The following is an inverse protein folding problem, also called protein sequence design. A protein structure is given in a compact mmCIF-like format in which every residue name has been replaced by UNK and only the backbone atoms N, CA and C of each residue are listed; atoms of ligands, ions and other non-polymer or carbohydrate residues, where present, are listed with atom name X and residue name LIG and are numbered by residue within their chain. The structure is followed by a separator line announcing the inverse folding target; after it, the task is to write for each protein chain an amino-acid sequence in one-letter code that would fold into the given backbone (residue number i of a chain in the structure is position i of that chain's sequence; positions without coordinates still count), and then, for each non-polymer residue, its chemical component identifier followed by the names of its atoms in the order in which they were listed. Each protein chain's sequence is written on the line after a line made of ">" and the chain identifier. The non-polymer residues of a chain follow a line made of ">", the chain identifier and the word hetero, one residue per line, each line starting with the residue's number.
data_IF_526619906167
#
_entry.id   IF_526619906167
#
_cell.length_a   1.000
_cell.length_b   1.000
_cell.length_c   1.000
_cell.angle_alpha   90.00
_cell.angle_beta   90.00
_cell.angle_gamma   90.00
#
_symmetry.space_group_name_H-M   'P 1'
#
loop_
_entity.id
_entity.type
_entity.pdbx_description
1 polymer ?
#
# COMPACT_ATOMS: atom_id res chain seq x y z
N UNK A 1 81.28 40.23 -27.20
CA UNK A 1 80.56 40.47 -26.25
C UNK A 1 79.19 40.94 -27.14
N UNK A 2 79.14 40.96 -28.76
CA UNK A 2 77.44 40.76 -29.10
C UNK A 2 76.35 39.61 -29.24
N UNK A 3 77.13 38.47 -29.31
CA UNK A 3 76.98 37.13 -29.16
C UNK A 3 76.13 36.42 -28.15
N UNK A 4 76.51 36.66 -27.14
CA UNK A 4 76.06 36.35 -25.42
C UNK A 4 74.65 37.22 -25.82
N UNK A 5 74.88 37.98 -25.81
CA UNK A 5 73.75 39.11 -25.20
C UNK A 5 72.32 39.24 -26.21
N UNK A 6 72.63 38.47 -27.39
CA UNK A 6 71.70 38.02 -28.82
C UNK A 6 70.79 36.71 -27.93
N UNK A 7 71.83 35.74 -27.60
CA UNK A 7 71.01 34.31 -27.37
C UNK A 7 70.50 34.17 -26.05
N UNK A 8 70.39 35.62 -25.30
CA UNK A 8 69.87 35.58 -23.81
C UNK A 8 68.81 36.59 -24.13
N UNK A 9 69.13 37.30 -25.63
CA UNK A 9 67.61 38.22 -25.83
C UNK A 9 66.23 36.63 -26.40
N UNK A 10 67.26 35.80 -27.03
CA UNK A 10 66.42 34.90 -27.66
C UNK A 10 65.51 34.02 -26.90
N UNK A 11 66.59 34.02 -26.13
CA UNK A 11 65.80 32.81 -24.67
C UNK A 11 65.14 33.47 -24.14
N UNK A 12 64.94 34.85 -23.34
CA UNK A 12 64.16 35.66 -22.52
C UNK A 12 62.75 35.79 -23.72
N UNK A 13 62.77 35.81 -24.63
CA UNK A 13 61.97 35.65 -25.94
C UNK A 13 61.09 34.70 -25.77
N UNK A 14 61.87 33.31 -25.92
CA UNK A 14 60.96 32.11 -26.05
C UNK A 14 60.07 31.54 -24.55
N UNK A 15 60.89 32.13 -23.79
CA UNK A 15 60.03 31.68 -22.00
C UNK A 15 59.06 33.30 -22.03
N UNK A 16 58.99 34.80 -22.21
CA UNK A 16 58.10 35.13 -22.21
C UNK A 16 56.88 34.68 -23.23
N UNK A 17 57.01 34.42 -24.25
CA UNK A 17 56.34 33.37 -25.29
C UNK A 17 54.95 32.46 -23.92
N UNK A 18 56.23 31.58 -24.01
CA UNK A 18 55.64 30.18 -23.07
C UNK A 18 54.86 31.12 -21.93
N UNK A 19 55.26 32.42 -21.12
CA UNK A 19 54.37 32.59 -20.12
C UNK A 19 53.15 33.42 -20.28
N UNK A 20 53.10 34.07 -21.69
CA UNK A 20 51.75 34.40 -22.20
C UNK A 20 51.14 33.58 -22.79
N UNK A 21 51.50 32.72 -23.46
CA UNK A 21 50.70 31.33 -24.21
C UNK A 21 50.17 30.53 -22.48
N UNK A 22 50.80 30.68 -21.62
CA UNK A 22 50.05 29.96 -20.11
C UNK A 22 49.21 30.92 -18.94
N UNK A 23 49.43 32.23 -19.51
CA UNK A 23 48.53 33.07 -18.80
C UNK A 23 47.55 33.08 -19.65
N UNK A 24 47.19 32.69 -20.85
CA UNK A 24 46.08 32.98 -22.08
C UNK A 24 45.14 31.33 -21.52
N UNK A 25 46.30 30.43 -21.46
CA UNK A 25 45.26 29.11 -21.46
C UNK A 25 44.48 29.20 -19.66
N UNK A 26 45.02 29.83 -18.68
CA UNK A 26 44.62 29.83 -17.71
C UNK A 26 43.24 30.74 -17.34
N UNK A 27 43.81 31.87 -18.37
CA UNK A 27 42.48 32.98 -18.72
C UNK A 27 40.98 32.23 -19.35
N UNK A 28 41.47 31.83 -20.07
CA UNK A 28 40.70 30.93 -20.73
C UNK A 28 40.09 29.93 -20.16
N UNK A 29 40.72 29.16 -19.39
CA UNK A 29 39.74 28.04 -18.83
C UNK A 29 39.03 28.60 -17.39
N UNK A 30 40.20 29.92 -16.93
CA UNK A 30 38.87 30.67 -15.85
C UNK A 30 37.53 31.46 -16.56
N UNK A 31 37.50 31.72 -17.36
CA UNK A 31 36.53 32.35 -18.13
C UNK A 31 35.54 31.38 -18.62
N UNK A 32 36.38 30.22 -19.15
CA UNK A 32 35.12 29.51 -19.64
C UNK A 32 34.07 28.50 -18.45
N UNK A 33 35.18 28.60 -17.57
CA UNK A 33 34.66 27.86 -16.05
C UNK A 33 33.76 28.87 -15.54
N UNK A 34 33.83 30.02 -15.62
CA UNK A 34 33.15 30.95 -14.76
C UNK A 34 31.86 31.51 -15.80
N UNK A 35 31.83 31.37 -17.25
CA UNK A 35 30.73 31.30 -18.27
C UNK A 35 29.81 29.91 -18.01
N UNK A 36 30.69 28.67 -17.67
CA UNK A 36 29.86 27.86 -17.61
C UNK A 36 29.18 27.58 -16.06
N UNK A 37 30.02 27.89 -14.94
CA UNK A 37 29.10 28.63 -13.77
C UNK A 37 28.03 28.99 -13.81
N UNK A 38 28.08 30.40 -14.58
CA UNK A 38 26.59 31.33 -14.33
C UNK A 38 25.70 30.99 -15.03
N UNK A 39 25.80 30.40 -16.19
CA UNK A 39 25.17 29.21 -16.93
C UNK A 39 23.77 28.54 -16.36
N UNK A 40 22.59 29.71 -16.44
CA UNK A 40 21.08 28.84 -16.22
C UNK A 40 20.94 27.67 -16.62
N UNK A 41 20.48 26.75 -15.62
CA UNK A 41 20.20 25.42 -15.99
C UNK A 41 18.85 25.52 -15.89
N UNK A 42 17.96 24.71 -17.07
CA UNK A 42 16.33 24.10 -16.62
C UNK A 42 16.61 22.81 -16.27
N UNK A 43 15.23 22.81 -15.35
CA UNK A 43 14.99 21.84 -14.39
C UNK A 43 13.96 21.15 -14.17
N UNK A 44 13.36 20.48 -14.91
CA UNK A 44 12.40 19.85 -14.53
C UNK A 44 11.57 19.56 -13.37
N UNK A 45 11.05 20.19 -12.55
CA UNK A 45 10.94 19.81 -11.11
C UNK A 45 9.57 18.92 -10.86
N UNK A 46 9.01 18.55 -11.91
CA UNK A 46 7.76 17.48 -11.72
C UNK A 46 8.04 15.81 -12.38
N UNK A 47 9.04 15.86 -13.24
CA UNK A 47 9.60 14.98 -13.95
C UNK A 47 9.99 13.61 -13.99
N UNK A 48 10.44 13.39 -12.15
CA UNK A 48 10.77 12.07 -11.25
C UNK A 48 9.69 11.95 -9.95
N UNK A 49 8.43 12.62 -10.05
CA UNK A 49 7.50 12.57 -9.04
C UNK A 49 6.85 11.73 -9.58
N UNK A 50 7.01 10.95 -8.25
CA UNK A 50 6.72 8.98 -8.55
C UNK A 50 5.12 9.13 -8.28
N UNK A 51 4.16 8.51 -8.52
CA UNK A 51 2.77 8.57 -8.23
C UNK A 51 2.31 7.58 -7.73
N UNK A 52 2.08 7.19 -6.73
CA UNK A 52 1.26 5.80 -5.85
C UNK A 52 0.04 6.25 -5.46
N UNK A 53 -0.74 5.09 -6.04
CA UNK A 53 -2.63 5.12 -5.90
C UNK A 53 -2.68 4.10 -4.53
N UNK A 54 -3.61 4.65 -4.03
CA UNK A 54 -4.05 3.45 -2.82
C UNK A 54 -5.17 3.78 -3.07
N UNK A 55 -5.71 2.18 -2.77
CA UNK A 55 -7.66 1.76 -3.25
C UNK A 55 -8.22 1.80 -4.32
N UNK A 56 -9.17 1.90 -4.53
CA UNK A 56 -10.14 1.93 -5.44
C UNK A 56 -10.85 3.00 -5.92
N UNK A 57 -11.38 3.06 -7.03
CA UNK A 57 -11.92 4.01 -8.07
C UNK A 57 -13.39 4.62 -6.95
N UNK A 58 -13.35 6.02 -6.87
CA UNK A 58 -14.27 6.52 -6.12
C UNK A 58 -13.87 6.96 -4.84
N UNK A 59 -12.58 6.08 -4.44
CA UNK A 59 -12.18 6.37 -2.84
C UNK A 59 -10.65 6.16 -2.68
N UNK A 60 -9.98 6.22 -3.97
CA UNK A 60 -8.83 5.93 -4.11
C UNK A 60 -7.88 7.31 -3.22
N UNK A 61 -6.62 7.30 -3.15
CA UNK A 61 -5.92 8.04 -2.25
C UNK A 61 -4.43 8.32 -3.84
N UNK A 62 -4.32 9.48 -3.58
CA UNK A 62 -2.61 9.46 -4.06
C UNK A 62 -1.51 10.12 -3.03
N UNK A 63 -0.37 9.36 -3.18
CA UNK A 63 0.82 9.78 -2.29
C UNK A 63 1.70 10.45 -3.61
N UNK A 64 2.56 11.21 -3.55
CA UNK A 64 3.59 11.62 -4.62
C UNK A 64 5.13 11.62 -3.92
N UNK A 65 6.03 11.01 -4.57
CA UNK A 65 6.97 10.15 -4.02
C UNK A 65 8.15 11.25 -4.60
N UNK A 66 9.15 11.89 -4.58
CA UNK A 66 10.09 12.03 -4.87
C UNK A 66 11.64 10.71 -4.94
N UNK A 67 11.47 9.73 -6.19
CA UNK A 67 12.12 8.94 -5.99
C UNK A 67 13.47 9.23 -6.75
N UNK A 68 13.72 10.24 -6.96
CA UNK A 68 15.12 10.82 -7.36
C UNK A 68 16.41 10.46 -6.81
N UNK A 69 17.32 9.67 -7.21
CA UNK A 69 18.69 8.73 -6.46
C UNK A 69 19.94 9.33 -7.04
N UNK A 70 19.96 10.16 -8.46
CA UNK A 70 20.70 10.26 -9.18
C UNK A 70 21.00 12.00 -9.47
N UNK A 71 21.90 12.27 -8.80
CA UNK A 71 21.81 13.83 -9.23
C UNK A 71 22.92 14.79 -9.70
N UNK A 72 23.40 15.59 -10.46
CA UNK A 72 24.82 16.24 -9.90
C UNK A 72 24.74 16.65 -8.48
N UNK A 73 26.09 16.20 -7.61
CA UNK A 73 26.21 16.84 -6.20
C UNK A 73 25.86 18.32 -6.35
N UNK A 74 26.03 19.17 -7.57
CA UNK A 74 26.31 20.33 -7.39
C UNK A 74 24.79 20.63 -7.53
N UNK A 75 23.54 20.25 -8.09
CA UNK A 75 22.12 20.38 -7.48
C UNK A 75 21.37 20.13 -6.57
N UNK A 76 22.13 18.92 -5.72
CA UNK A 76 21.36 17.68 -5.03
C UNK A 76 20.45 18.12 -3.87
N UNK A 77 21.28 19.90 -3.41
CA UNK A 77 20.45 20.28 -2.23
C UNK A 77 19.48 21.25 -2.77
N UNK A 78 19.22 21.79 -3.96
CA UNK A 78 18.10 22.16 -4.69
C UNK A 78 17.28 21.13 -4.78
N UNK A 79 17.74 19.72 -5.25
CA UNK A 79 16.45 19.05 -5.78
C UNK A 79 16.07 17.67 -4.42
N UNK A 80 16.34 17.94 -3.47
CA UNK A 80 16.42 17.55 -2.43
C UNK A 80 15.32 18.39 -1.22
N UNK A 81 15.28 19.59 -1.72
CA UNK A 81 14.12 20.61 -1.27
C UNK A 81 13.00 20.59 -2.01
N UNK A 82 13.06 19.94 -2.95
CA UNK A 82 11.60 20.08 -3.46
C UNK A 82 10.33 19.06 -2.59
N UNK A 83 9.12 19.46 -2.69
CA UNK A 83 8.30 18.93 -1.88
C UNK A 83 6.97 18.86 -3.10
N UNK A 84 6.21 17.92 -2.57
CA UNK A 84 4.89 17.92 -3.90
C UNK A 84 3.78 18.15 -2.79
N UNK A 85 2.62 19.06 -3.71
CA UNK A 85 1.11 18.78 -3.34
C UNK A 85 0.85 17.97 -4.62
N UNK A 86 -0.83 17.64 -3.89
CA UNK A 86 -1.80 17.41 -5.13
C UNK A 86 -3.08 17.58 -4.76
N UNK A 87 -3.60 17.88 -6.03
CA UNK A 87 -5.14 18.12 -5.93
C UNK A 87 -5.96 17.82 -6.77
N UNK A 88 -6.77 16.75 -6.37
CA UNK A 88 -7.80 16.29 -4.86
C UNK A 88 -6.69 15.10 -4.52
N UNK A 89 -6.54 14.58 -3.73
CA UNK A 89 -5.66 14.01 -2.68
C UNK A 89 -6.48 12.71 -2.66
N UNK A 90 -7.86 12.79 -2.59
CA UNK A 90 -8.63 11.46 -2.21
C UNK A 90 -10.37 11.02 -3.00
N UNK A 91 -10.51 10.31 -2.56
CA UNK A 91 -12.10 10.29 -3.80
C UNK A 91 -11.65 10.50 -5.41
N UNK A 92 -10.82 9.53 -5.32
CA UNK A 92 -10.07 9.55 -7.00
C UNK A 92 -10.92 8.55 -7.59
N UNK A 93 -11.29 8.61 -8.96
CA UNK A 93 -11.39 7.80 -9.60
C UNK A 93 -10.85 7.41 -10.69
N UNK A 94 -11.18 6.59 -11.55
CA UNK A 94 -10.32 6.67 -13.00
C UNK A 94 -11.15 7.87 -14.04
N UNK A 95 -10.14 8.18 -14.57
CA UNK A 95 -9.99 9.61 -15.64
C UNK A 95 -10.72 11.26 -14.67
N UNK A 96 -10.40 10.62 -13.18
CA UNK A 96 -10.04 11.95 -12.53
C UNK A 96 -8.51 12.26 -13.19
N UNK A 97 -8.73 14.11 -13.03
CA UNK A 97 -7.72 15.12 -13.18
C UNK A 97 -6.74 15.10 -12.22
N UNK A 98 -5.67 14.66 -11.43
CA UNK A 98 -4.87 15.41 -10.51
C UNK A 98 -3.63 16.47 -11.35
N UNK A 99 -3.65 17.32 -10.32
CA UNK A 99 -2.94 18.16 -10.28
C UNK A 99 -1.61 18.05 -9.50
N UNK A 100 -0.45 17.85 -9.71
CA UNK A 100 0.73 17.86 -9.34
C UNK A 100 1.61 19.38 -9.53
N UNK A 101 1.71 19.73 -7.78
CA UNK A 101 2.36 20.86 -7.59
C UNK A 101 3.76 20.78 -6.65
N UNK A 102 4.81 21.38 -7.55
CA UNK A 102 6.07 21.12 -7.08
C UNK A 102 6.47 22.53 -6.27
N UNK A 103 7.13 22.38 -4.87
CA UNK A 103 7.42 23.77 -4.00
C UNK A 103 8.52 23.59 -4.00
N UNK A 104 9.60 24.30 -4.18
CA UNK A 104 11.17 24.19 -4.01
C UNK A 104 11.60 25.77 -3.53
N UNK A 105 12.60 26.09 -2.79
CA UNK A 105 13.40 26.61 -2.19
C UNK A 105 14.08 27.72 -3.47
N UNK A 106 13.47 29.11 -3.28
CA UNK A 106 13.97 30.15 -4.31
C UNK A 106 15.59 30.56 -4.25
N UNK A 107 16.27 30.55 -2.66
CA UNK A 107 17.21 30.85 -2.45
C UNK A 107 18.15 29.52 -3.40
N UNK A 108 18.10 28.73 -2.94
CA UNK A 108 18.45 27.65 -3.77
C UNK A 108 18.56 27.82 -5.02
N UNK A 109 17.11 28.09 -5.94
CA UNK A 109 17.31 28.20 -7.27
C UNK A 109 18.17 29.02 -7.92
N UNK A 110 18.14 29.99 -7.06
CA UNK A 110 18.95 31.46 -7.40
C UNK A 110 20.34 31.30 -7.10
N UNK A 111 20.62 30.53 -6.03
CA UNK A 111 22.21 30.35 -5.87
C UNK A 111 22.81 29.15 -6.75
N UNK A 112 22.61 28.17 -7.51
CA UNK A 112 22.67 27.41 -8.35
C UNK A 112 22.33 28.07 -9.72
N UNK A 113 21.85 28.86 -10.08
CA UNK A 113 21.43 29.37 -11.33
C UNK A 113 20.35 28.15 -12.21
N UNK A 114 19.38 27.81 -11.17
CA UNK A 114 18.37 26.66 -11.39
C UNK A 114 17.39 27.57 -12.00
N UNK A 115 16.89 27.57 -13.19
CA UNK A 115 15.81 27.68 -13.86
C UNK A 115 14.19 26.38 -13.67
N UNK A 116 13.48 26.36 -12.66
CA UNK A 116 12.35 25.80 -12.63
C UNK A 116 11.44 25.70 -14.14
N UNK A 117 11.16 24.40 -13.99
CA UNK A 117 10.05 24.24 -15.48
C UNK A 117 8.99 23.56 -14.96
N UNK A 118 7.92 23.13 -15.68
CA UNK A 118 7.03 22.38 -15.01
C UNK A 118 6.57 22.42 -13.38
N UNK A 119 6.71 23.33 -13.19
CA UNK A 119 6.14 23.59 -11.84
C UNK A 119 4.77 22.56 -11.40
N UNK A 120 3.64 22.57 -12.09
CA UNK A 120 2.28 21.95 -12.48
C UNK A 120 2.56 21.06 -13.49
N UNK A 121 2.14 19.99 -12.70
CA UNK A 121 1.87 18.74 -14.05
C UNK A 121 0.59 18.17 -13.67
N UNK A 122 -0.19 18.02 -15.21
CA UNK A 122 -1.52 17.22 -14.64
C UNK A 122 -1.65 15.71 -15.09
N UNK A 123 -2.34 14.78 -14.46
CA UNK A 123 -2.21 13.55 -14.84
C UNK A 123 -3.39 12.65 -14.75
N UNK A 124 -4.28 12.20 -15.13
CA UNK A 124 -5.30 11.81 -15.34
C UNK A 124 -4.81 10.69 -14.98
N UNK A 125 -6.07 10.15 -13.80
CA UNK A 125 -5.66 8.45 -12.87
C UNK A 125 -6.24 7.47 -13.50
N UNK A 126 -5.60 6.51 -14.06
CA UNK A 126 -5.97 5.49 -14.50
C UNK A 126 -5.44 3.79 -14.09
N UNK A 127 -6.16 2.98 -14.27
CA UNK A 127 -5.47 1.42 -13.69
C UNK A 127 -6.27 1.41 -11.90
N UNK A 128 -6.79 2.43 -11.61
CA UNK A 128 -7.04 1.97 -10.52
C UNK A 128 -8.33 0.30 -10.15
N UNK A 129 -8.37 0.17 -9.26
CA UNK A 129 -9.30 -1.38 -9.03
C UNK A 129 -10.35 -0.40 -8.65
N UNK A 130 -11.49 -1.54 -9.87
CA UNK A 130 -12.81 -1.49 -9.53
C UNK A 130 -13.82 -2.21 -9.25
N UNK A 131 -14.99 -1.69 -8.31
CA UNK A 131 -15.73 -2.57 -7.42
C UNK A 131 -16.53 -3.56 -8.53
N UNK A 132 -16.94 -4.89 -7.85
CA UNK A 132 -17.68 -5.60 -8.83
C UNK A 132 -19.11 -5.19 -9.23
N UNK A 133 -19.97 -5.11 -10.36
CA UNK A 133 -21.11 -4.42 -10.70
C UNK A 133 -22.04 -5.76 -9.95
N UNK A 134 -21.67 -7.19 -10.62
CA UNK A 134 -22.48 -8.29 -10.21
C UNK A 134 -21.19 -9.71 -9.32
N UNK A 135 -22.08 -10.20 -8.37
CA UNK A 135 -21.53 -11.38 -7.32
C UNK A 135 -21.08 -12.10 -8.80
N UNK A 136 -21.90 -12.22 -9.93
CA UNK A 136 -21.39 -13.18 -10.59
C UNK A 136 -19.77 -13.05 -11.58
N UNK A 137 -19.75 -11.37 -11.51
CA UNK A 137 -18.34 -11.32 -11.73
C UNK A 137 -17.56 -11.59 -11.23
N UNK A 138 -17.46 -12.05 -10.23
CA UNK A 138 -16.22 -12.92 -9.31
C UNK A 138 -15.99 -13.94 -9.63
N UNK A 139 -14.44 -13.90 -10.20
CA UNK A 139 -13.92 -14.57 -10.79
C UNK A 139 -13.54 -16.29 -10.14
N UNK A 140 -13.83 -16.68 -10.42
CA UNK A 140 -13.34 -18.49 -9.44
C UNK A 140 -12.29 -19.03 -8.94
N UNK A 141 -11.22 -18.67 -9.67
CA UNK A 141 -9.73 -18.63 -9.44
C UNK A 141 -9.32 -17.54 -7.78
N UNK A 142 -10.39 -16.20 -8.25
CA UNK A 142 -9.95 -15.22 -7.05
C UNK A 142 -10.43 -16.08 -5.58
N UNK A 143 -12.02 -16.60 -5.92
CA UNK A 143 -12.84 -17.52 -4.56
C UNK A 143 -11.55 -18.29 -4.07
N UNK A 144 -11.49 -19.26 -4.84
CA UNK A 144 -10.21 -19.69 -4.40
C UNK A 144 -8.85 -19.69 -4.06
N UNK A 145 -8.36 -18.28 -4.01
CA UNK A 145 -7.18 -17.61 -3.46
C UNK A 145 -8.07 -17.00 -1.87
N UNK A 146 -9.21 -16.55 -2.19
CA UNK A 146 -9.73 -15.71 -0.92
C UNK A 146 -9.78 -17.23 0.13
N UNK A 147 -10.41 -18.39 -0.21
CA UNK A 147 -10.30 -19.44 0.79
C UNK A 147 -9.35 -20.34 1.29
N UNK A 148 -8.17 -20.09 0.35
CA UNK A 148 -6.90 -20.50 1.07
C UNK A 148 -6.09 -19.85 1.90
N UNK A 149 -6.05 -18.32 1.74
CA UNK A 149 -6.01 -17.27 2.74
C UNK A 149 -6.74 -17.55 4.29
N UNK A 150 -7.62 -17.70 3.96
CA UNK A 150 -8.59 -18.17 5.06
C UNK A 150 -8.34 -19.66 5.50
N UNK A 151 -7.85 -20.51 5.03
CA UNK A 151 -7.51 -21.77 5.62
C UNK A 151 -6.08 -21.35 6.12
N UNK A 152 -5.47 -20.90 5.41
CA UNK A 152 -3.67 -19.82 5.87
C UNK A 152 -4.08 -19.28 7.44
N UNK A 153 -4.70 -18.45 7.28
CA UNK A 153 -5.86 -17.76 8.94
C UNK A 153 -5.96 -18.41 9.59
N UNK A 154 -7.22 -19.80 9.36
CA UNK A 154 -7.23 -20.35 10.32
C UNK A 154 -5.87 -21.38 11.21
N UNK A 155 -5.31 -21.72 10.07
CA UNK A 155 -3.66 -22.85 11.06
C UNK A 155 -3.25 -21.97 11.79
N UNK A 156 -3.03 -20.66 11.32
CA UNK A 156 -2.28 -19.47 12.20
C UNK A 156 -2.88 -19.44 13.55
N UNK A 157 -4.15 -19.07 13.43
CA UNK A 157 -5.02 -18.81 15.33
C UNK A 157 -5.61 -19.83 15.44
N UNK A 158 -5.24 -20.83 15.17
CA UNK A 158 -5.68 -22.61 15.66
C UNK A 158 -5.99 -22.23 16.99
N UNK A 159 -5.08 -22.29 17.65
CA UNK A 159 -4.36 -22.44 18.94
C UNK A 159 -4.92 -21.22 19.77
N UNK A 160 -5.31 -19.95 19.35
CA UNK A 160 -6.50 -18.71 20.08
C UNK A 160 -7.22 -19.20 20.03
N UNK A 161 -7.77 -19.59 18.43
CA UNK A 161 -9.28 -20.04 19.03
C UNK A 161 -9.62 -20.89 20.06
N UNK A 162 -8.89 -22.14 19.60
CA UNK A 162 -9.46 -23.50 20.55
C UNK A 162 -9.42 -23.00 21.82
N UNK A 163 -8.15 -22.23 22.25
CA UNK A 163 -8.49 -21.71 23.56
C UNK A 163 -9.28 -20.68 24.29
N UNK A 164 -9.55 -19.51 23.16
CA UNK A 164 -9.64 -18.71 23.67
C UNK A 164 -11.57 -18.50 23.17
N UNK A 165 -11.78 -18.93 22.04
CA UNK A 165 -12.97 -19.51 21.91
C UNK A 165 -14.38 -20.21 22.31
N UNK A 166 -13.59 -21.30 23.02
CA UNK A 166 -14.26 -22.77 23.40
C UNK A 166 -14.01 -22.41 24.64
N UNK A 167 -15.37 -21.28 25.10
CA UNK A 167 -15.49 -20.75 26.33
C UNK A 167 -16.42 -21.97 27.68
N UNK A 168 -16.75 -23.15 27.19
CA UNK A 168 -17.45 -24.26 27.85
C UNK A 168 -16.58 -25.35 28.78
N UNK A 169 -15.40 -25.12 27.63
CA UNK A 169 -13.75 -25.95 27.91
C UNK A 169 -13.29 -25.47 29.74
N UNK A 170 -12.87 -26.77 30.62
CA UNK A 170 -11.67 -26.04 31.22
C UNK A 170 -10.71 -25.62 30.88
N UNK A 171 -9.98 -24.42 31.32
CA UNK A 171 -9.55 -22.95 30.91
C UNK A 171 -8.00 -24.07 30.95
N UNK A 172 -7.81 -25.17 31.50
CA UNK A 172 -6.07 -25.38 31.94
C UNK A 172 -6.36 -26.54 31.02
N UNK A 173 -6.81 -27.28 30.24
CA UNK A 173 -7.24 -28.22 28.99
C UNK A 173 -7.25 -27.54 27.85
N UNK A 174 -6.02 -28.12 26.95
CA UNK A 174 -6.15 -27.72 25.37
C UNK A 174 -7.31 -28.48 24.68
N UNK A 175 -8.08 -27.88 24.15
CA UNK A 175 -8.95 -28.80 23.05
C UNK A 175 -8.62 -29.42 22.02
N UNK A 176 -9.27 -30.36 21.82
CA UNK A 176 -8.32 -31.00 20.14
C UNK A 176 -9.07 -30.35 19.15
N UNK A 177 -9.01 -30.22 18.05
CA UNK A 177 -9.63 -29.70 16.95
C UNK A 177 -10.16 -31.16 16.51
N UNK A 178 -11.53 -31.06 16.12
CA UNK A 178 -11.83 -32.38 15.88
C UNK A 178 -12.32 -32.22 14.17
N UNK A 179 -12.77 -31.21 13.92
CA UNK A 179 -13.41 -30.94 12.61
C UNK A 179 -13.52 -29.19 12.28
N UNK A 180 -13.51 -28.70 11.03
CA UNK A 180 -13.27 -27.32 10.24
C UNK A 180 -13.81 -27.63 9.31
N UNK A 181 -15.58 -26.67 8.84
CA UNK A 181 -16.04 -26.77 7.82
C UNK A 181 -16.28 -25.49 7.00
N UNK A 182 -16.13 -24.96 6.07
CA UNK A 182 -16.56 -23.94 5.64
C UNK A 182 -18.20 -24.30 5.45
N UNK A 183 -19.02 -23.62 5.67
CA UNK A 183 -20.47 -23.50 6.40
C UNK A 183 -21.28 -22.44 5.43
N UNK A 184 -20.77 -21.73 5.30
CA UNK A 184 -21.53 -20.18 4.55
C UNK A 184 -20.51 -19.40 4.11
N UNK A 185 -20.46 -18.69 2.63
CA UNK A 185 -20.01 -17.82 2.19
C UNK A 185 -21.13 -16.56 1.60
N UNK A 186 -20.64 -15.60 1.91
CA UNK A 186 -21.49 -14.30 1.77
C UNK A 186 -20.47 -12.94 1.31
N UNK A 187 -21.12 -12.26 0.30
CA UNK A 187 -20.93 -11.21 0.03
C UNK A 187 -21.29 -9.89 0.29
N UNK A 188 -20.72 -9.11 0.51
CA UNK A 188 -21.46 -7.67 0.91
C UNK A 188 -21.49 -6.62 0.20
N UNK A 189 -22.19 -6.62 -0.35
CA UNK A 189 -21.90 -5.54 -1.40
C UNK A 189 -22.28 -4.10 -0.79
N UNK A 190 -20.92 -3.24 -0.59
CA UNK A 190 -21.11 -1.97 -0.11
C UNK A 190 -22.36 -0.66 -0.11
N UNK A 191 -23.27 0.05 0.17
CA UNK A 191 -23.82 0.87 -0.67
C UNK A 191 -23.36 2.34 -0.93
N UNK A 192 -22.13 2.84 -0.81
CA UNK A 192 -21.78 3.64 -1.29
C UNK A 192 -19.98 3.59 -1.29
N UNK A 193 -18.98 4.37 -1.50
CA UNK A 193 -17.77 4.45 -1.56
C UNK A 193 -16.95 4.66 -0.46
N UNK A 194 -17.97 4.67 0.92
CA UNK A 194 -17.11 5.10 1.81
C UNK A 194 -17.14 3.49 2.45
N UNK A 195 -17.78 2.72 2.35
CA UNK A 195 -17.21 1.08 2.56
C UNK A 195 -16.88 -0.07 1.74
N UNK A 196 -16.09 -0.70 1.84
CA UNK A 196 -15.35 -1.41 1.25
C UNK A 196 -16.79 -2.57 1.07
N UNK A 197 -16.73 -3.51 -0.39
CA UNK A 197 -16.97 -4.79 -0.33
C UNK A 197 -16.24 -5.59 0.51
N UNK A 198 -16.85 -6.73 0.73
CA UNK A 198 -16.33 -8.09 1.73
C UNK A 198 -16.70 -9.22 1.18
N UNK A 199 -15.78 -10.16 1.46
CA UNK A 199 -16.55 -11.42 1.56
C UNK A 199 -16.23 -12.16 3.16
N UNK A 200 -17.37 -12.65 3.25
CA UNK A 200 -17.30 -13.14 4.75
C UNK A 200 -17.44 -14.51 4.35
N UNK A 201 -16.84 -15.64 5.20
CA UNK A 201 -16.17 -16.80 5.02
C UNK A 201 -16.67 -17.43 6.69
N UNK A 202 -17.65 -18.32 6.88
CA UNK A 202 -17.67 -18.85 7.79
C UNK A 202 -17.63 -20.11 7.83
N UNK A 203 -16.91 -20.67 8.96
CA UNK A 203 -16.56 -21.71 9.31
C UNK A 203 -17.16 -22.68 10.83
N UNK A 204 -17.80 -23.69 10.63
CA UNK A 204 -18.26 -24.49 11.54
C UNK A 204 -16.72 -25.21 11.98
N UNK A 205 -16.42 -24.83 13.39
CA UNK A 205 -15.04 -25.52 14.13
C UNK A 205 -15.44 -26.26 15.52
N UNK A 206 -15.22 -27.63 15.25
CA UNK A 206 -15.62 -28.31 16.29
C UNK A 206 -14.77 -28.83 16.88
N UNK A 207 -14.82 -28.83 18.40
CA UNK A 207 -13.70 -29.47 19.26
C UNK A 207 -14.22 -30.15 20.44
N UNK A 208 -13.36 -31.05 20.55
CA UNK A 208 -13.81 -31.68 21.69
C UNK A 208 -12.56 -31.41 23.17
N UNK A 209 -13.05 -30.88 24.29
CA UNK A 209 -12.57 -30.58 25.77
C UNK A 209 -12.93 -31.11 26.64
N UNK A 210 -12.17 -31.18 27.82
CA UNK A 210 -13.13 -31.53 29.02
C UNK A 210 -14.01 -30.30 29.53
N UNK A 211 -14.63 -31.08 30.74
CA UNK A 211 -16.05 -29.89 31.27
C UNK A 211 -15.67 -30.73 32.26
N UNK A 212 -16.35 -30.06 33.17
CA UNK A 212 -16.93 -30.49 34.26
C UNK A 212 -17.89 -31.34 34.63
N UNK A 213 -17.92 -32.33 35.27
CA UNK A 213 -18.92 -33.79 35.34
C UNK A 213 -19.92 -33.31 36.07
N UNK A 214 -21.25 -34.12 35.71
CA UNK A 214 -22.53 -32.96 36.06
C UNK A 214 -23.09 -33.92 37.60
N UNK A 215 -21.70 -34.79 37.68
CA UNK A 215 -22.39 -36.15 38.54
C UNK A 215 -21.05 -34.99 40.43
N UNK A 216 -20.38 -34.58 39.69
CA UNK A 216 -19.34 -33.94 40.87
C UNK A 216 -18.48 -32.92 40.37
N UNK A 217 -18.32 -31.59 41.19
CA UNK A 217 -17.33 -30.71 40.25
C UNK A 217 -15.91 -31.29 40.40
N UNK A 218 -15.73 -32.48 40.71
CA UNK A 218 -14.11 -33.22 40.66
C UNK A 218 -14.01 -34.09 39.50
N UNK A 219 -15.81 -34.73 39.14
CA UNK A 219 -15.45 -35.57 37.60
C UNK A 219 -15.02 -34.38 36.02
N UNK A 220 -14.42 -35.02 35.44
CA UNK A 220 -14.13 -34.47 34.15
C UNK A 220 -14.54 -35.61 33.06
N UNK A 221 -15.44 -34.87 31.82
CA UNK A 221 -16.27 -35.25 31.29
C UNK A 221 -15.82 -34.33 29.64
N UNK A 222 -15.51 -35.46 28.91
CA UNK A 222 -14.97 -35.18 27.55
C UNK A 222 -16.30 -34.62 26.50
N UNK A 223 -16.60 -33.20 26.08
CA UNK A 223 -17.79 -32.85 25.40
C UNK A 223 -16.85 -32.43 24.01
N UNK A 224 -17.90 -32.80 23.20
CA UNK A 224 -18.13 -31.86 21.46
C UNK A 224 -18.31 -30.13 21.89
N UNK A 225 -18.00 -29.52 21.50
CA UNK A 225 -18.64 -28.31 21.36
C UNK A 225 -18.63 -27.85 19.37
N UNK A 226 -19.36 -27.14 18.90
CA UNK A 226 -19.17 -26.57 17.79
C UNK A 226 -19.51 -25.48 17.61
N UNK A 227 -18.46 -24.11 17.15
CA UNK A 227 -18.51 -22.82 17.40
C UNK A 227 -18.26 -22.25 15.81
N UNK A 228 -19.22 -21.58 15.98
CA UNK A 228 -18.98 -20.79 13.84
C UNK A 228 -18.04 -19.34 14.17
N UNK A 229 -17.09 -19.60 13.63
CA UNK A 229 -16.19 -18.21 13.36
C UNK A 229 -16.55 -18.13 12.08
N UNK A 230 -15.87 -16.53 12.13
CA UNK A 230 -16.28 -15.95 10.28
C UNK A 230 -14.67 -15.43 10.25
N UNK A 231 -14.35 -15.42 8.90
CA UNK A 231 -13.21 -14.59 8.27
C UNK A 231 -13.68 -13.75 7.05
N UNK A 232 -13.49 -12.48 7.37
CA UNK A 232 -13.37 -11.14 6.56
C UNK A 232 -12.59 -11.15 5.84
N UNK A 233 -13.01 -11.05 4.33
CA UNK A 233 -12.06 -10.06 3.65
C UNK A 233 -11.89 -9.09 3.07
N UNK A 234 -11.29 -8.12 3.20
CA UNK A 234 -11.68 -6.59 3.46
C UNK A 234 -11.33 -6.31 1.62
N UNK A 235 -11.60 -5.14 1.23
CA UNK A 235 -11.06 -4.99 -0.26
C UNK A 235 -11.17 -5.59 -1.28
N UNK A 236 -12.67 -5.92 -1.76
CA UNK A 236 -12.82 -7.03 -3.04
C UNK A 236 -13.38 -6.45 -3.41
N UNK A 237 -12.67 -6.38 -4.70
CA UNK A 237 -12.53 -5.55 -5.92
C UNK A 237 -11.40 -6.31 -7.44
N UNK A 238 -11.74 -5.67 -8.33
CA UNK A 238 -10.81 -6.00 -9.40
C UNK A 238 -9.37 -6.06 -9.52
N UNK A 239 -8.54 -5.47 -8.42
CA UNK A 239 -7.08 -5.79 -8.46
C UNK A 239 -6.56 -7.31 -7.52
N UNK A 240 -7.59 -8.16 -7.62
CA UNK A 240 -8.37 -9.31 -7.24
C UNK A 240 -7.02 -9.97 -6.11
N UNK A 241 -6.34 -9.18 -5.48
CA UNK A 241 -5.34 -8.91 -4.18
C UNK A 241 -5.81 -9.33 -3.14
N UNK A 242 -5.52 -10.45 -2.49
CA UNK A 242 -5.83 -10.86 -0.39
C UNK A 242 -4.68 -10.51 -0.29
N UNK A 243 -5.07 -9.34 0.43
CA UNK A 243 -3.75 -8.87 1.09
C UNK A 243 -4.37 -9.48 3.16
N UNK A 244 -3.11 -9.95 3.42
CA UNK A 244 -3.04 -10.20 4.65
C UNK A 244 -3.65 -9.95 5.96
N UNK A 245 -3.07 -8.12 5.92
CA UNK A 245 -3.74 -7.17 6.62
C UNK A 245 -5.29 -6.97 6.34
N UNK A 246 -5.49 -7.52 5.40
CA UNK A 246 -7.11 -7.14 5.12
C UNK A 246 -7.91 -8.32 5.51
N UNK A 247 -7.71 -9.59 6.14
CA UNK A 247 -8.43 -10.65 6.90
C UNK A 247 -8.27 -10.24 8.42
N UNK A 248 -9.68 -10.52 8.60
CA UNK A 248 -9.97 -10.30 10.44
C UNK A 248 -11.25 -11.94 10.64
N UNK A 249 -10.48 -12.24 11.60
CA UNK A 249 -11.46 -13.33 12.31
C UNK A 249 -12.03 -13.10 13.55
N UNK A 250 -13.42 -13.62 13.44
CA UNK A 250 -14.28 -13.30 14.94
C UNK A 250 -15.01 -14.53 15.42
N UNK A 251 -15.21 -14.86 16.17
CA UNK A 251 -16.16 -15.70 17.11
C UNK A 251 -17.76 -15.29 16.53
N UNK A 252 -19.15 -16.01 15.88
CA UNK A 252 -20.16 -15.34 15.77
C UNK A 252 -20.44 -15.69 17.49
N UNK A 253 -21.01 -14.89 17.70
CA UNK A 253 -22.06 -14.81 19.21
C UNK A 253 -23.50 -14.72 18.57
N UNK A 254 -23.94 -15.89 18.89
CA UNK A 254 -25.88 -16.18 18.79
C UNK A 254 -26.54 -15.71 19.85
N UNK A 255 -25.68 -15.39 21.22
CA UNK A 255 -26.35 -14.73 22.30
C UNK A 255 -27.96 -15.32 22.35
N UNK A 256 -28.34 -16.86 22.25
CA UNK A 256 -29.22 -17.28 22.01
C UNK A 256 -30.27 -17.01 21.08
N UNK A 257 -30.43 -15.83 20.55
CA UNK A 257 -31.11 -15.54 19.39
C UNK A 257 -30.96 -16.28 17.75
N UNK A 258 -30.18 -16.80 17.74
CA UNK A 258 -29.35 -17.57 16.80
C UNK A 258 -28.86 -18.66 16.62
N UNK A 259 -29.68 -19.95 15.29
CA UNK A 259 -29.29 -20.88 15.06
C UNK A 259 -28.31 -20.99 13.79
N UNK A 260 -26.88 -21.16 13.84
CA UNK A 260 -26.14 -21.08 12.65
C UNK A 260 -26.13 -21.88 11.99
N UNK A 261 -26.79 -23.34 12.85
CA UNK A 261 -27.07 -24.25 11.44
C UNK A 261 -27.80 -24.38 10.60
N UNK A 262 -29.13 -23.29 10.61
CA UNK A 262 -29.60 -23.19 9.80
C UNK A 262 -29.57 -21.86 9.09
N UNK A 263 -29.47 -21.96 7.55
CA UNK A 263 -29.21 -21.05 6.58
C UNK A 263 -30.25 -19.46 7.01
N UNK A 264 -31.65 -19.39 7.29
CA UNK A 264 -32.22 -18.43 7.44
C UNK A 264 -31.95 -17.65 8.95
N UNK A 265 -31.80 -18.42 10.00
CA UNK A 265 -31.44 -18.08 11.32
C UNK A 265 -29.71 -17.12 10.40
N UNK A 266 -28.89 -18.02 10.11
CA UNK A 266 -27.05 -17.02 10.00
C UNK A 266 -27.72 -15.59 8.89
N UNK A 267 -28.84 -15.80 7.57
CA UNK A 267 -28.79 -14.48 6.79
C UNK A 267 -29.31 -13.77 7.75
N UNK A 268 -30.29 -14.22 9.04
CA UNK A 268 -31.24 -13.00 9.75
C UNK A 268 -29.91 -12.02 10.33
N UNK A 269 -29.15 -13.03 10.73
CA UNK A 269 -27.90 -12.84 11.82
C UNK A 269 -27.16 -11.58 11.01
N UNK A 270 -26.66 -11.84 9.90
CA UNK A 270 -25.56 -11.37 8.53
C UNK A 270 -26.52 -10.10 8.60
N UNK A 271 -28.03 -9.96 8.30
CA UNK A 271 -28.74 -8.71 7.84
C UNK A 271 -28.56 -7.46 9.07
N UNK A 272 -28.81 -8.16 10.24
CA UNK A 272 -28.79 -7.61 11.47
C UNK A 272 -27.41 -7.19 12.11
N UNK A 273 -26.52 -7.49 11.69
CA UNK A 273 -24.78 -7.07 11.50
C UNK A 273 -24.43 -6.13 10.50
N UNK A 274 -24.20 -6.57 9.50
CA UNK A 274 -24.04 -5.78 7.82
C UNK A 274 -25.27 -5.14 7.40
N UNK A 275 -26.49 -5.23 7.33
CA UNK A 275 -27.82 -5.01 6.66
C UNK A 275 -27.94 -3.19 6.09
N UNK A 276 -27.35 -2.65 7.52
CA UNK A 276 -27.55 -1.08 7.17
C UNK A 276 -26.37 -0.87 6.60
N UNK A 277 -25.08 -0.85 6.16
CA UNK A 277 -24.25 -0.80 5.30
C UNK A 277 -24.56 -1.48 4.36
N UNK A 278 -24.27 -2.53 3.68
CA UNK A 278 -23.99 -3.46 2.84
C UNK A 278 -25.61 -4.68 2.53
N UNK A 279 -25.42 -4.66 1.07
CA UNK A 279 -26.46 -5.32 0.77
C UNK A 279 -25.88 -6.77 0.58
N UNK A 280 -26.40 -8.06 1.28
CA UNK A 280 -25.71 -9.16 1.53
C UNK A 280 -26.57 -9.85 0.22
N UNK A 281 -25.65 -10.53 -0.15
CA UNK A 281 -25.78 -11.98 -0.94
C UNK A 281 -25.12 -13.57 -0.51
N UNK A 282 -25.63 -14.11 -0.66
CA UNK A 282 -25.41 -15.56 -0.23
C UNK A 282 -24.36 -16.35 -1.42
N UNK A 283 -23.53 -16.94 -1.14
CA UNK A 283 -22.95 -17.64 -2.38
C UNK A 283 -22.22 -19.06 -2.15
N UNK A 284 -22.63 -19.52 -3.44
CA UNK A 284 -22.57 -21.12 -3.86
C UNK A 284 -21.24 -21.33 -3.03
N UNK A 285 -21.30 -22.50 -2.50
CA UNK A 285 -19.59 -22.99 -1.78
C UNK A 285 -19.76 -24.37 -3.12
N UNK A 286 -18.57 -24.40 -3.28
CA UNK A 286 -17.75 -25.65 -4.74
C UNK A 286 -17.70 -26.86 -3.97
#
# INVERSE_FOLDING_TARGET
>A
MKKRIAINKEKWKGKYITIVAMLLIISSLYATSYLLFLRVIDVDVTKDASIIYHGETGSATVKVNNDMRAYNQRIQEFMDSITYTVTPIDKLSNEDVITIRASYDEELAHRYNIHPVNIERKVTVSGLPVRYEHVEDIEEDYLEAIEKSGEEYLEKHQEMILLEDFTTFLRDEEPELKEQKLSYRVFLDAFGAENKDKIVDVYAIQASGFVKGEESDETKEIRDETIYYMVTYNEINTSKQVLEENIFGEKMLALGAYDFSQPESFMQYMQTKYGKQYQIFEMSLT
#
